data_IF_245025522890
#
_entry.id   IF_245025522890
#
_cell.length_a   1.000
_cell.length_b   1.000
_cell.length_c   1.000
_cell.angle_alpha   90.00
_cell.angle_beta   90.00
_cell.angle_gamma   90.00
#
_symmetry.space_group_name_H-M   'P 1'
#
loop_
_entity.id
_entity.type
_entity.pdbx_description
1 polymer ?
#
# COMPACT_ATOMS: atom_id res chain seq x y z
N UNK A 1 14.34 3.28 -18.28
CA UNK A 1 13.91 2.29 -17.38
C UNK A 1 12.41 1.70 -18.12
N UNK A 2 11.63 1.97 -18.42
CA UNK A 2 10.56 1.40 -19.51
C UNK A 2 10.79 1.01 -20.77
N UNK A 3 11.60 1.50 -21.57
CA UNK A 3 12.45 1.35 -22.70
C UNK A 3 13.32 -0.10 -22.47
N UNK A 4 14.04 -0.36 -21.53
CA UNK A 4 14.62 -1.72 -21.18
C UNK A 4 13.62 -2.74 -20.55
N UNK A 5 12.56 -2.25 -20.70
CA UNK A 5 10.95 -3.19 -19.93
C UNK A 5 10.11 -3.85 -21.36
N UNK A 6 11.08 -3.27 -22.07
CA UNK A 6 10.13 -3.91 -23.80
C UNK A 6 9.01 -3.58 -23.67
N UNK A 7 8.65 -1.88 -22.87
CA UNK A 7 7.14 -1.73 -22.62
C UNK A 7 7.62 0.03 -23.08
N UNK A 8 7.16 0.51 -24.46
CA UNK A 8 7.13 2.44 -24.45
C UNK A 8 6.06 2.32 -23.86
N UNK A 9 5.68 3.64 -22.99
CA UNK A 9 4.35 4.19 -22.07
C UNK A 9 4.49 5.26 -22.56
N UNK A 10 4.44 5.90 -24.03
CA UNK A 10 4.22 6.98 -24.78
C UNK A 10 3.03 7.75 -24.32
N UNK A 11 3.50 9.09 -23.75
CA UNK A 11 1.97 10.35 -23.19
C UNK A 11 1.87 10.87 -24.03
N UNK A 12 1.10 11.37 -24.61
CA UNK A 12 1.06 12.19 -25.73
C UNK A 12 -0.34 12.98 -25.10
N UNK A 13 -0.19 14.44 -25.41
CA UNK A 13 -1.28 15.30 -25.17
C UNK A 13 -2.08 15.25 -26.54
N UNK A 14 -3.20 15.02 -26.92
CA UNK A 14 -4.06 15.69 -27.99
C UNK A 14 -5.08 16.10 -27.70
N UNK A 15 -5.98 16.89 -28.34
CA UNK A 15 -6.36 17.97 -28.58
C UNK A 15 -7.98 17.19 -27.68
N UNK A 16 -8.33 15.82 -27.72
CA UNK A 16 -9.13 14.97 -26.78
C UNK A 16 -8.57 14.66 -25.48
N UNK A 17 -7.75 15.20 -25.42
CA UNK A 17 -6.95 15.01 -23.39
C UNK A 17 -6.05 14.15 -24.01
N UNK A 18 -5.44 13.63 -22.26
CA UNK A 18 -3.44 12.58 -21.90
C UNK A 18 -4.40 11.36 -22.68
N UNK A 19 -3.64 10.90 -24.23
CA UNK A 19 -3.37 9.60 -24.82
C UNK A 19 -2.05 8.65 -24.24
N UNK A 20 -2.94 7.86 -23.14
CA UNK A 20 -1.34 7.06 -23.01
C UNK A 20 -1.09 5.47 -23.93
N UNK A 21 -0.47 5.80 -24.54
CA UNK A 21 -0.01 4.42 -25.38
C UNK A 21 1.00 3.64 -24.78
N UNK A 22 0.65 2.21 -24.65
CA UNK A 22 1.49 1.01 -24.35
C UNK A 22 1.76 0.40 -25.71
N UNK A 23 3.09 0.46 -25.75
CA UNK A 23 3.36 -0.85 -26.56
C UNK A 23 4.48 -1.28 -26.63
N UNK A 24 4.24 -2.75 -27.38
CA UNK A 24 5.61 -3.65 -26.59
C UNK A 24 6.91 -4.30 -27.72
N UNK A 25 7.50 -3.92 -27.85
CA UNK A 25 8.93 -4.77 -28.35
C UNK A 25 8.92 -6.04 -27.89
N UNK A 26 8.22 -7.15 -28.54
CA UNK A 26 8.72 -8.32 -28.46
C UNK A 26 9.43 -8.96 -29.88
N UNK A 27 10.38 -9.70 -29.64
CA UNK A 27 10.91 -10.51 -30.51
C UNK A 27 10.57 -10.12 -31.88
N UNK A 28 10.71 -9.09 -33.10
CA UNK A 28 10.74 -9.49 -34.27
C UNK A 28 9.01 -8.72 -34.74
N UNK A 29 7.92 -8.49 -33.65
CA UNK A 29 7.01 -8.63 -33.90
C UNK A 29 6.48 -7.16 -32.58
N UNK A 30 6.04 -5.88 -33.82
CA UNK A 30 5.41 -5.16 -33.18
C UNK A 30 3.99 -5.49 -32.37
N UNK A 31 3.38 -5.19 -31.40
CA UNK A 31 2.23 -5.81 -31.05
C UNK A 31 1.44 -4.30 -30.21
N UNK A 32 0.78 -3.72 -30.70
CA UNK A 32 0.11 -2.49 -30.55
C UNK A 32 -1.22 -2.75 -29.68
N UNK A 33 -1.15 -2.46 -28.47
CA UNK A 33 -2.42 -2.33 -27.82
C UNK A 33 -3.20 -0.92 -27.55
N UNK A 34 -4.13 -0.59 -28.75
CA UNK A 34 -4.99 0.79 -28.55
C UNK A 34 -5.94 0.57 -27.45
N UNK A 35 -5.50 1.78 -26.50
CA UNK A 35 -6.58 1.87 -26.01
C UNK A 35 -7.06 3.28 -26.25
N UNK A 36 -7.93 3.38 -27.29
CA UNK A 36 -8.79 4.03 -28.52
C UNK A 36 -10.00 4.53 -27.15
N UNK A 37 -9.64 5.71 -26.56
CA UNK A 37 -10.77 6.68 -26.45
C UNK A 37 -10.62 7.56 -27.71
N UNK A 38 -11.54 7.01 -29.11
CA UNK A 38 -11.42 7.92 -29.99
C UNK A 38 -12.84 9.19 -30.68
N UNK A 39 -11.90 10.26 -30.39
CA UNK A 39 -12.68 11.04 -31.54
C UNK A 39 -11.49 11.47 -33.09
N UNK A 40 -12.30 10.81 -34.10
CA UNK A 40 -11.21 10.68 -35.34
C UNK A 40 -10.00 11.60 -35.53
N UNK A 41 -8.80 10.57 -36.02
CA UNK A 41 -8.47 10.55 -37.84
C UNK A 41 -6.79 10.59 -38.20
N UNK A 42 -6.67 9.98 -38.78
CA UNK A 42 -5.52 9.15 -39.86
C UNK A 42 -4.05 10.33 -39.39
N UNK A 43 -2.91 9.16 -39.74
CA UNK A 43 -2.01 8.76 -40.69
C UNK A 43 -0.53 9.37 -40.24
N UNK A 44 0.44 8.54 -40.28
CA UNK A 44 1.66 8.26 -40.73
C UNK A 44 3.19 9.01 -40.23
N UNK A 45 3.87 7.60 -39.54
CA UNK A 45 5.25 7.50 -39.64
C UNK A 45 6.44 8.50 -39.88
N UNK A 46 7.35 8.53 -39.07
CA UNK A 46 8.60 7.40 -39.16
C UNK A 46 9.32 8.19 -37.91
N UNK A 47 10.57 6.74 -37.91
CA UNK A 47 11.73 6.93 -36.52
C UNK A 47 13.22 7.06 -36.87
N UNK A 48 12.98 7.87 -35.64
CA UNK A 48 15.13 7.80 -35.39
C UNK A 48 15.36 7.53 -34.16
N UNK A 49 16.01 6.72 -33.50
CA UNK A 49 17.16 6.84 -32.47
C UNK A 49 17.72 7.91 -31.82
N UNK A 50 18.91 7.64 -30.86
CA UNK A 50 19.42 6.38 -29.88
C UNK A 50 19.54 7.18 -28.19
N UNK A 51 20.10 6.09 -27.99
CA UNK A 51 21.08 6.43 -26.10
C UNK A 51 21.31 7.61 -25.46
N UNK A 52 21.60 6.46 -24.04
CA UNK A 52 22.38 7.51 -22.90
C UNK A 52 21.46 7.78 -21.70
N UNK A 53 21.73 7.44 -20.31
CA UNK A 53 22.90 7.32 -19.38
C UNK A 53 22.86 5.88 -18.15
N UNK A 54 23.89 5.54 -17.87
CA UNK A 54 23.64 5.37 -16.11
C UNK A 54 23.96 6.34 -15.23
N UNK A 55 23.49 6.36 -13.95
CA UNK A 55 24.23 6.43 -12.80
C UNK A 55 23.72 5.84 -11.87
N UNK A 56 24.58 6.16 -11.32
CA UNK A 56 24.88 5.19 -9.78
C UNK A 56 24.07 5.54 -8.52
N UNK A 57 23.89 4.82 -7.63
CA UNK A 57 22.96 5.20 -6.14
C UNK A 57 23.97 6.02 -5.20
N UNK A 58 23.97 6.94 -5.12
CA UNK A 58 24.12 7.94 -3.21
C UNK A 58 23.12 8.46 -3.00
N UNK A 59 21.89 8.48 -1.97
CA UNK A 59 23.21 8.15 -0.71
C UNK A 59 22.02 8.60 0.38
N UNK A 60 22.68 7.83 1.37
CA UNK A 60 21.81 8.06 2.60
C UNK A 60 21.10 8.98 3.20
N UNK A 61 20.15 8.66 4.48
CA UNK A 61 19.66 9.90 5.24
C UNK A 61 19.37 8.84 7.10
N UNK A 62 20.53 8.09 7.54
CA UNK A 62 20.27 8.09 8.74
C UNK A 62 20.95 8.99 9.78
N UNK A 63 19.56 9.28 10.78
CA UNK A 63 19.74 10.11 12.37
C UNK A 63 21.08 9.34 12.62
N UNK A 64 22.07 9.84 12.79
CA UNK A 64 23.50 9.92 13.38
C UNK A 64 22.77 9.85 15.32
N UNK A 65 22.85 9.37 15.97
CA UNK A 65 22.26 9.87 17.61
C UNK A 65 23.96 9.06 18.30
N UNK A 66 24.59 10.26 18.65
CA UNK A 66 25.87 10.43 19.04
C UNK A 66 25.56 9.94 20.78
N UNK A 67 26.18 8.66 21.08
CA UNK A 67 26.82 8.23 22.49
C UNK A 67 27.67 7.08 22.02
N UNK A 68 28.57 7.26 22.62
CA UNK A 68 30.36 6.53 22.86
C UNK A 68 30.23 6.55 23.98
N UNK A 69 30.20 5.39 24.33
CA UNK A 69 30.86 4.69 25.43
C UNK A 69 31.96 3.72 25.07
N UNK A 70 33.31 4.14 25.37
CA UNK A 70 34.42 3.22 24.80
C UNK A 70 34.50 1.88 25.97
N UNK A 71 34.22 0.87 24.94
CA UNK A 71 35.20 -1.04 25.66
C UNK A 71 35.75 -1.16 24.18
N UNK A 72 36.97 -2.11 24.96
CA UNK A 72 37.96 -2.27 23.97
C UNK A 72 37.63 -3.79 24.02
N UNK A 73 38.77 -4.31 22.54
CA UNK A 73 39.40 -5.61 22.67
C UNK A 73 38.62 -6.86 22.56
N UNK A 74 38.64 -7.96 21.47
CA UNK A 74 39.44 -8.12 20.78
C UNK A 74 38.96 -9.27 19.67
N UNK A 75 39.74 -9.67 18.67
CA UNK A 75 39.72 -10.82 17.98
C UNK A 75 38.44 -11.18 17.13
N UNK A 76 38.83 -10.61 15.63
CA UNK A 76 38.62 -11.83 14.17
C UNK A 76 38.75 -13.10 14.36
N UNK A 77 37.85 -14.13 13.73
CA UNK A 77 38.78 -14.51 12.70
C UNK A 77 37.54 -14.57 11.37
N UNK A 78 38.29 -14.75 10.29
CA UNK A 78 37.95 -14.40 8.52
C UNK A 78 37.64 -16.11 8.36
N UNK A 79 36.45 -16.50 7.66
CA UNK A 79 36.78 -17.62 6.68
C UNK A 79 35.70 -17.31 5.77
N UNK A 80 35.51 -16.68 4.49
CA UNK A 80 35.11 -16.76 3.09
C UNK A 80 35.49 -17.53 2.44
N UNK A 81 34.59 -18.67 2.32
CA UNK A 81 34.44 -19.91 1.18
C UNK A 81 34.10 -18.91 0.14
N UNK A 82 34.81 -19.21 -1.07
CA UNK A 82 34.23 -18.65 -2.20
C UNK A 82 33.31 -19.97 -3.37
N UNK A 83 32.62 -19.88 -4.12
CA UNK A 83 32.30 -20.89 -5.00
C UNK A 83 32.13 -20.39 -6.25
N UNK A 84 33.14 -20.44 -7.05
CA UNK A 84 33.16 -20.35 -8.48
C UNK A 84 32.50 -21.11 -9.00
N UNK A 85 31.53 -20.49 -10.04
CA UNK A 85 30.94 -21.28 -11.32
C UNK A 85 31.33 -20.65 -12.41
N UNK A 86 32.02 -21.23 -13.13
CA UNK A 86 32.42 -21.03 -14.87
C UNK A 86 31.34 -21.65 -15.58
N UNK A 87 30.49 -21.22 -16.57
CA UNK A 87 30.07 -21.97 -17.25
C UNK A 87 29.42 -21.39 -18.43
N UNK A 88 29.97 -20.83 -19.75
CA UNK A 88 29.62 -20.09 -20.55
C UNK A 88 28.43 -20.52 -21.19
N UNK A 89 28.11 -19.05 -22.22
CA UNK A 89 26.81 -19.10 -23.04
C UNK A 89 25.49 -19.49 -22.22
N UNK A 90 24.37 -18.00 -21.67
CA UNK A 90 23.39 -17.93 -21.77
C UNK A 90 23.19 -16.22 -21.99
N UNK A 91 22.07 -16.33 -23.17
CA UNK A 91 21.65 -14.93 -23.56
C UNK A 91 21.43 -13.68 -22.08
N UNK A 92 21.34 -12.67 -22.22
CA UNK A 92 21.11 -11.56 -21.28
C UNK A 92 19.70 -12.44 -20.83
N UNK A 93 19.73 -12.76 -19.55
CA UNK A 93 18.23 -12.97 -18.88
C UNK A 93 17.94 -11.63 -18.41
N UNK A 94 16.56 -11.07 -18.82
CA UNK A 94 16.28 -10.04 -17.72
C UNK A 94 16.17 -10.39 -16.67
N UNK A 95 16.58 -9.90 -16.09
CA UNK A 95 16.78 -9.79 -14.40
C UNK A 95 15.48 -9.62 -14.05
N UNK A 96 14.89 -10.46 -13.57
CA UNK A 96 13.33 -11.19 -12.95
C UNK A 96 13.36 -9.87 -11.72
N UNK A 97 11.85 -8.88 -12.56
CA UNK A 97 11.46 -8.62 -11.13
C UNK A 97 11.41 -9.00 -9.89
N UNK A 98 11.44 -10.10 -9.33
CA UNK A 98 11.69 -11.21 -8.54
C UNK A 98 12.18 -10.54 -7.78
N UNK A 99 12.31 -10.00 -6.50
CA UNK A 99 12.99 -9.88 -5.20
C UNK A 99 13.08 -11.18 -4.02
N UNK A 100 14.50 -11.57 -3.76
CA UNK A 100 14.48 -12.16 -2.85
C UNK A 100 13.39 -11.24 -1.52
N UNK A 101 13.78 -12.19 -0.50
CA UNK A 101 13.17 -11.55 0.18
C UNK A 101 14.00 -10.98 1.00
N UNK A 102 13.52 -9.56 1.61
CA UNK A 102 13.87 -8.24 2.44
C UNK A 102 13.35 -8.12 3.63
N UNK A 103 14.05 -7.80 4.68
CA UNK A 103 14.00 -7.06 6.08
C UNK A 103 12.56 -6.27 5.56
N UNK A 104 11.89 -6.06 6.64
CA UNK A 104 11.00 -5.17 6.80
C UNK A 104 11.60 -4.17 7.84
N UNK A 105 11.72 -2.83 7.35
CA UNK A 105 12.71 -1.75 8.02
C UNK A 105 12.10 -1.48 9.38
N UNK A 106 10.76 -1.54 9.94
CA UNK A 106 10.27 -1.09 10.91
C UNK A 106 9.98 -2.84 11.82
N UNK A 107 10.67 -3.71 11.01
CA UNK A 107 10.40 -4.75 12.00
C UNK A 107 11.20 -6.35 11.44
N UNK A 108 12.31 -6.03 11.55
CA UNK A 108 13.46 -7.06 11.58
C UNK A 108 13.79 -8.14 11.22
N UNK A 109 12.72 -8.77 11.87
CA UNK A 109 12.41 -10.33 11.88
C UNK A 109 11.04 -10.51 10.90
N UNK A 110 10.32 -9.69 10.30
CA UNK A 110 9.70 -10.23 9.64
C UNK A 110 10.18 -9.69 7.93
N UNK A 111 9.84 -10.08 6.69
CA UNK A 111 10.03 -9.80 5.14
C UNK A 111 9.09 -9.90 4.70
N UNK A 112 9.45 -9.21 3.78
CA UNK A 112 8.42 -9.27 2.57
C UNK A 112 9.50 -9.39 1.26
N UNK A 113 8.83 -9.84 0.17
CA UNK A 113 8.68 -9.70 -1.16
C UNK A 113 8.05 -9.64 -2.03
N UNK A 114 8.60 -9.03 -3.21
CA UNK A 114 7.61 -9.12 -4.66
C UNK A 114 7.82 -10.23 -5.42
N UNK A 115 7.20 -10.61 -5.95
CA UNK A 115 7.64 -11.98 -6.99
C UNK A 115 5.89 -11.73 -7.93
N UNK A 116 6.49 -12.30 -9.45
CA UNK A 116 5.28 -12.37 -10.27
C UNK A 116 4.26 -13.55 -10.07
N UNK A 117 2.95 -12.99 -10.44
CA UNK A 117 2.12 -13.98 -10.19
C UNK A 117 2.55 -15.69 -10.83
N UNK A 118 2.28 -16.72 -10.33
CA UNK A 118 1.73 -17.89 -11.00
C UNK A 118 0.52 -18.48 -10.83
N UNK A 119 0.57 -19.68 -11.58
CA UNK A 119 -0.40 -20.24 -12.59
C UNK A 119 -1.65 -20.49 -11.05
N UNK A 120 -1.31 -20.98 -9.85
CA UNK A 120 -1.85 -21.37 -8.65
C UNK A 120 -2.13 -20.08 -7.25
N UNK A 121 -1.93 -18.78 -8.27
CA UNK A 121 -1.91 -17.56 -7.51
C UNK A 121 -3.65 -16.92 -7.42
N UNK A 122 -4.36 -16.98 -6.57
CA UNK A 122 -5.31 -15.68 -7.01
C UNK A 122 -4.90 -14.34 -6.99
N UNK A 123 -5.87 -13.92 -8.49
CA UNK A 123 -5.80 -12.70 -8.67
C UNK A 123 -6.77 -11.65 -8.30
N UNK A 124 -5.53 -10.52 -7.47
CA UNK A 124 -6.80 -9.81 -6.66
C UNK A 124 -7.12 -8.58 -7.57
N UNK A 125 -7.11 -8.21 -8.48
CA UNK A 125 -7.58 -7.19 -9.88
C UNK A 125 -7.16 -7.47 -11.16
N UNK A 126 -7.92 -7.19 -12.50
CA UNK A 126 -7.91 -6.94 -13.36
C UNK A 126 -5.77 -6.59 -13.74
N UNK A 127 -5.35 -6.96 -14.51
CA UNK A 127 -4.13 -6.54 -14.86
C UNK A 127 -2.72 -7.15 -14.10
N UNK A 128 -3.20 -7.43 -13.08
CA UNK A 128 -1.96 -7.92 -11.62
C UNK A 128 -0.61 -8.37 -12.26
N UNK A 129 0.18 -8.14 -11.99
CA UNK A 129 1.44 -9.16 -12.49
C UNK A 129 2.47 -9.75 -11.47
N UNK A 130 2.29 -8.87 -10.04
CA UNK A 130 3.08 -9.25 -9.24
C UNK A 130 2.17 -9.61 -7.62
N UNK A 131 2.74 -10.52 -7.19
CA UNK A 131 2.13 -10.53 -5.26
C UNK A 131 3.07 -10.31 -4.90
N UNK A 132 2.39 -9.80 -3.50
CA UNK A 132 2.98 -8.99 -2.36
C UNK A 132 3.20 -9.90 -1.24
N UNK A 133 4.22 -10.86 -0.57
CA UNK A 133 4.41 -11.54 0.35
C UNK A 133 5.10 -11.16 1.51
N UNK A 134 4.37 -11.36 2.36
CA UNK A 134 4.84 -11.01 3.87
C UNK A 134 4.68 -12.47 4.67
N UNK A 135 6.49 -12.87 4.96
CA UNK A 135 7.20 -13.92 5.88
C UNK A 135 6.83 -13.38 7.53
N UNK A 136 6.23 -14.18 7.97
CA UNK A 136 5.75 -14.08 9.43
C UNK A 136 7.25 -14.98 10.12
N UNK A 137 7.73 -14.67 11.29
CA UNK A 137 8.72 -14.83 12.17
C UNK A 137 8.38 -16.25 12.93
N UNK A 138 9.12 -17.47 13.22
CA UNK A 138 8.38 -18.31 14.57
C UNK A 138 7.57 -17.59 15.64
N UNK A 139 7.08 -18.55 16.12
CA UNK A 139 5.77 -18.09 17.12
C UNK A 139 6.78 -18.25 18.38
N UNK A 140 6.61 -17.33 19.15
CA UNK A 140 7.57 -17.43 20.29
C UNK A 140 7.06 -18.42 21.44
N UNK A 141 7.62 -19.41 22.10
CA UNK A 141 7.08 -20.58 23.15
C UNK A 141 6.31 -19.66 24.00
N UNK A 142 4.98 -19.55 24.53
CA UNK A 142 4.56 -19.00 25.69
C UNK A 142 3.94 -20.31 26.53
N UNK A 143 3.91 -20.43 27.43
CA UNK A 143 3.38 -21.26 28.92
C UNK A 143 2.07 -21.54 28.05
N UNK A 144 1.20 -22.72 28.52
CA UNK A 144 0.28 -23.97 28.56
C UNK A 144 -0.69 -22.48 28.25
N UNK A 145 -1.47 -22.11 27.08
CA UNK A 145 -2.58 -21.10 26.66
C UNK A 145 -3.74 -21.75 26.72
N UNK A 146 -4.68 -21.37 28.04
CA UNK A 146 -6.01 -21.78 27.92
C UNK A 146 -6.81 -21.74 26.74
N UNK A 147 -7.21 -23.07 26.66
CA UNK A 147 -8.27 -23.15 25.32
C UNK A 147 -9.09 -22.22 24.85
N UNK A 148 -9.09 -21.84 23.38
CA UNK A 148 -9.36 -20.28 23.28
C UNK A 148 -11.06 -20.52 22.86
N UNK A 149 -12.19 -19.95 23.86
CA UNK A 149 -13.50 -20.01 23.66
C UNK A 149 -13.93 -19.11 22.46
N UNK A 150 -14.71 -19.41 21.79
CA UNK A 150 -15.49 -19.21 20.33
C UNK A 150 -16.81 -18.53 20.78
N UNK A 151 -16.51 -16.55 21.65
CA UNK A 151 -17.11 -15.77 21.94
C UNK A 151 -18.12 -15.09 20.62
N UNK A 152 -17.54 -15.13 19.12
CA UNK A 152 -18.10 -15.00 18.46
C UNK A 152 -19.63 -15.30 18.24
N UNK A 153 -20.24 -16.42 18.32
CA UNK A 153 -21.25 -16.61 18.79
C UNK A 153 -22.48 -15.85 19.04
N UNK A 154 -22.17 -15.64 20.76
CA UNK A 154 -22.87 -14.83 21.94
C UNK A 154 -22.76 -13.41 21.43
N UNK A 155 -21.57 -12.43 20.95
CA UNK A 155 -21.59 -11.30 19.90
C UNK A 155 -23.07 -11.22 19.22
N UNK A 156 -22.90 -12.50 18.36
CA UNK A 156 -23.73 -12.24 17.05
C UNK A 156 -25.10 -12.62 17.68
N UNK A 157 -25.32 -13.17 18.82
CA UNK A 157 -26.55 -13.04 19.06
C UNK A 157 -27.25 -11.89 19.60
N UNK A 158 -26.64 -10.18 20.04
CA UNK A 158 -26.78 -9.74 20.58
C UNK A 158 -27.52 -8.48 19.18
N UNK A 159 -26.77 -8.75 18.26
CA UNK A 159 -27.21 -8.02 16.49
C UNK A 159 -28.35 -8.45 16.33
N UNK A 160 -29.11 -7.11 16.05
CA UNK A 160 -30.75 -7.23 14.92
C UNK A 160 -30.18 -8.61 13.98
N UNK A 161 -31.91 -8.76 13.35
CA UNK A 161 -31.67 -9.47 12.30
C UNK A 161 -30.76 -9.20 10.84
N UNK A 162 -31.52 -7.62 10.50
CA UNK A 162 -30.63 -7.18 9.48
C UNK A 162 -29.48 -7.10 9.87
N UNK A 163 -28.94 -6.59 11.06
CA UNK A 163 -26.78 -6.36 11.39
C UNK A 163 -26.65 -7.93 11.42
N UNK A 164 -27.30 -8.77 11.56
CA UNK A 164 -26.64 -10.60 11.14
C UNK A 164 -26.26 -10.42 9.67
N UNK A 165 -27.83 -10.20 8.96
CA UNK A 165 -27.71 -10.49 7.30
C UNK A 165 -26.50 -10.00 6.81
N UNK A 166 -26.51 -8.35 7.17
CA UNK A 166 -25.11 -7.66 7.15
C UNK A 166 -23.84 -8.74 7.04
N UNK A 167 -23.87 -8.79 8.43
CA UNK A 167 -22.44 -9.70 8.98
C UNK A 167 -22.16 -10.38 7.90
N UNK A 168 -23.09 -11.80 7.88
CA UNK A 168 -22.76 -12.79 6.68
C UNK A 168 -23.02 -12.76 5.34
N UNK A 169 -23.19 -11.27 4.96
CA UNK A 169 -22.94 -10.86 3.64
C UNK A 169 -21.74 -10.18 3.47
N UNK A 170 -21.09 -9.94 4.33
CA UNK A 170 -19.69 -9.78 4.16
C UNK A 170 -18.75 -10.75 4.36
N UNK A 171 -18.97 -11.90 4.99
CA UNK A 171 -18.18 -12.99 5.29
C UNK A 171 -18.59 -13.68 3.53
N UNK A 172 -19.49 -13.66 3.56
CA UNK A 172 -19.36 -14.65 2.12
C UNK A 172 -18.85 -13.72 1.15
N UNK A 173 -18.45 -12.19 1.15
CA UNK A 173 -18.13 -11.39 0.55
C UNK A 173 -16.60 -11.71 0.66
N UNK A 174 -15.90 -11.85 1.91
CA UNK A 174 -14.83 -12.53 2.07
C UNK A 174 -14.29 -13.91 1.14
N UNK A 175 -15.30 -14.75 1.30
CA UNK A 175 -14.78 -15.94 0.30
C UNK A 175 -15.18 -15.71 -1.24
N UNK A 176 -16.29 -15.17 -1.53
CA UNK A 176 -16.31 -14.58 -2.62
C UNK A 176 -14.69 -13.98 -3.72
N UNK A 177 -14.15 -13.36 -3.27
CA UNK A 177 -12.96 -12.45 -3.23
C UNK A 177 -11.60 -13.72 -3.45
N UNK A 178 -11.96 -15.18 -2.64
CA UNK A 178 -10.94 -16.05 -2.60
C UNK A 178 -9.89 -15.80 -1.34
N UNK A 179 -10.25 -14.80 -0.13
CA UNK A 179 -9.74 -14.42 1.19
C UNK A 179 -9.61 -15.23 1.83
N UNK A 180 -10.79 -15.78 2.20
CA UNK A 180 -11.27 -16.91 3.25
C UNK A 180 -11.70 -17.92 2.60
N UNK A 181 -11.51 -19.19 2.94
CA UNK A 181 -12.12 -20.65 2.11
C UNK A 181 -12.66 -20.89 3.85
N UNK A 182 -13.86 -21.92 3.16
CA UNK A 182 -14.73 -22.33 4.39
C UNK A 182 -13.91 -23.69 4.45
N UNK A 183 -13.62 -24.52 6.22
CA UNK A 183 -13.43 -25.39 6.47
C UNK A 183 -14.03 -25.95 7.19
N UNK A 184 -14.25 -27.57 6.78
CA UNK A 184 -14.70 -28.40 7.36
C UNK A 184 -14.85 -28.95 8.89
N UNK A 185 -13.90 -28.71 9.26
CA UNK A 185 -13.37 -28.98 10.95
C UNK A 185 -11.70 -28.85 10.84
N UNK A 186 -11.68 -28.08 12.46
CA UNK A 186 -10.02 -27.97 11.98
C UNK A 186 -9.03 -29.03 12.36
N UNK A 187 -9.69 -30.28 12.18
CA UNK A 187 -8.84 -31.73 12.37
C UNK A 187 -8.45 -32.30 10.54
N UNK A 188 -9.20 -31.66 9.66
CA UNK A 188 -8.97 -32.58 8.67
C UNK A 188 -7.57 -32.30 7.73
N UNK A 189 -7.07 -31.40 8.03
CA UNK A 189 -6.08 -30.27 7.33
C UNK A 189 -4.90 -30.82 8.17
N UNK A 190 -3.83 -31.04 7.57
CA UNK A 190 -2.11 -31.37 8.09
C UNK A 190 -1.97 -29.96 8.90
N UNK A 191 -1.21 -29.79 10.09
CA UNK A 191 -0.69 -29.80 11.09
C UNK A 191 0.30 -28.67 10.41
N UNK A 192 0.76 -28.80 9.62
CA UNK A 192 2.32 -27.84 8.86
C UNK A 192 1.59 -26.60 8.02
N UNK A 193 0.66 -26.96 7.98
CA UNK A 193 -0.18 -25.62 6.73
C UNK A 193 -0.33 -24.43 7.54
N UNK A 194 -0.52 -24.27 9.03
CA UNK A 194 -1.18 -23.25 9.64
C UNK A 194 -0.51 -23.00 10.33
N UNK A 195 -0.25 -21.21 10.46
CA UNK A 195 0.80 -20.30 11.12
C UNK A 195 0.21 -20.69 12.94
N UNK A 196 -0.98 -20.51 13.22
CA UNK A 196 -1.75 -20.75 14.28
C UNK A 196 -2.76 -21.83 14.91
N UNK A 197 -2.14 -23.07 14.39
CA UNK A 197 -2.65 -24.13 14.79
C UNK A 197 -3.45 -24.38 15.72
N UNK A 198 -2.94 -23.97 17.07
CA UNK A 198 -3.81 -24.45 18.54
C UNK A 198 -4.74 -23.01 18.50
N UNK A 199 -4.45 -22.10 18.21
CA UNK A 199 -5.65 -20.92 18.53
C UNK A 199 -5.77 -20.42 17.34
N UNK A 200 -7.46 -20.56 16.82
CA UNK A 200 -8.19 -19.97 15.72
C UNK A 200 -8.12 -18.29 16.46
N UNK A 201 -8.24 -17.55 14.86
CA UNK A 201 -8.29 -16.20 15.72
C UNK A 201 -10.03 -15.85 15.59
N UNK A 202 -10.69 -14.95 16.81
CA UNK A 202 -11.62 -15.56 16.59
C UNK A 202 -12.19 -13.98 15.73
N UNK A 203 -13.26 -14.48 14.74
CA UNK A 203 -14.16 -13.20 14.19
C UNK A 203 -15.22 -12.76 14.61
N UNK A 204 -15.91 -11.30 14.53
CA UNK A 204 -17.39 -11.28 15.16
C UNK A 204 -17.31 -9.84 14.37
N UNK A 205 -18.61 -9.38 14.23
CA UNK A 205 -19.31 -8.76 13.68
C UNK A 205 -19.16 -7.39 14.27
N UNK A 206 -18.75 -5.99 14.12
CA UNK A 206 -19.30 -4.84 14.78
C UNK A 206 -19.84 -4.16 13.66
N UNK A 207 -21.18 -3.30 14.69
CA UNK A 207 -22.10 -2.60 13.52
C UNK A 207 -21.19 -0.93 13.51
N UNK A 208 -21.20 -0.39 12.54
CA UNK A 208 -21.05 1.41 12.68
C UNK A 208 -22.27 1.80 12.15
N UNK A 209 -21.70 3.29 12.28
CA UNK A 209 -22.80 4.83 11.57
C UNK A 209 -23.03 3.97 10.18
N UNK A 210 -24.34 4.81 10.21
CA UNK A 210 -24.41 4.22 9.00
C UNK A 210 -23.90 5.19 8.02
N UNK A 211 -23.40 6.43 8.18
CA UNK A 211 -22.36 7.01 7.27
C UNK A 211 -21.14 6.92 6.99
N UNK A 212 -20.57 5.74 7.34
CA UNK A 212 -19.66 4.85 7.14
C UNK A 212 -20.05 3.93 5.34
N UNK A 213 -19.19 3.38 4.65
CA UNK A 213 -18.71 2.88 3.73
C UNK A 213 -18.95 1.48 3.91
N UNK A 214 -18.39 0.70 5.32
CA UNK A 214 -19.32 -0.83 5.80
C UNK A 214 -19.91 -0.54 6.58
N UNK A 215 -21.30 -0.80 6.56
CA UNK A 215 -21.99 -0.93 7.96
C UNK A 215 -22.17 -1.94 8.70
N UNK A 216 -21.38 -2.94 8.67
CA UNK A 216 -21.31 -4.15 9.38
C UNK A 216 -19.81 -4.18 9.27
N UNK A 217 -18.78 -4.25 10.33
CA UNK A 217 -17.64 -4.94 9.93
C UNK A 217 -17.36 -6.39 10.92
N UNK A 218 -16.29 -6.92 9.75
CA UNK A 218 -16.12 -8.31 10.34
C UNK A 218 -14.48 -7.61 11.46
N UNK A 219 -14.67 -8.28 12.36
CA UNK A 219 -13.20 -7.79 13.08
C UNK A 219 -12.67 -8.94 13.59
N UNK A 220 -11.29 -9.31 13.64
CA UNK A 220 -10.29 -10.08 13.98
C UNK A 220 -9.97 -9.60 15.22
N UNK A 221 -10.12 -10.77 16.98
CA UNK A 221 -9.07 -10.22 17.62
C UNK A 221 -7.94 -11.34 17.69
N UNK A 222 -6.70 -10.51 17.03
CA UNK A 222 -5.62 -11.30 16.90
C UNK A 222 -4.78 -10.94 18.13
N UNK A 223 -5.52 -10.63 19.38
CA UNK A 223 -4.38 -10.04 20.58
C UNK A 223 -3.52 -11.52 21.19
N UNK A 224 -4.00 -12.35 21.25
CA UNK A 224 -3.48 -13.64 21.80
C UNK A 224 -2.21 -14.03 20.70
N UNK A 225 -3.10 -14.28 19.24
CA UNK A 225 -1.85 -14.55 18.34
C UNK A 225 -0.42 -13.46 18.19
N UNK A 226 -0.81 -12.25 18.26
CA UNK A 226 -0.03 -11.22 18.71
C UNK A 226 0.73 -10.95 19.99
N UNK A 227 0.89 -11.36 20.80
CA UNK A 227 1.27 -11.32 22.19
C UNK A 227 2.27 -12.60 21.66
N UNK A 228 2.34 -13.53 20.98
CA UNK A 228 3.47 -14.77 20.40
C UNK A 228 4.05 -14.48 19.33
N UNK A 229 3.35 -13.25 18.97
CA UNK A 229 4.73 -13.00 17.70
C UNK A 229 5.33 -11.74 18.17
N UNK A 230 6.35 -11.32 17.59
CA UNK A 230 7.73 -10.61 17.57
C UNK A 230 6.75 -9.01 17.59
N UNK A 231 7.14 -8.07 18.28
CA UNK A 231 6.78 -6.86 17.82
C UNK A 231 6.93 -6.07 17.04
N UNK A 232 5.42 -5.30 16.25
CA UNK A 232 6.12 -4.85 14.70
C UNK A 232 5.09 -3.69 15.18
N UNK A 233 5.73 -2.53 14.70
CA UNK A 233 4.85 -1.42 14.44
C UNK A 233 5.05 -1.22 12.76
N UNK A 234 3.51 0.03 12.65
CA UNK A 234 4.58 1.17 11.60
C UNK A 234 5.53 2.36 11.66
N UNK A 235 6.42 2.28 11.31
CA UNK A 235 7.68 2.86 11.53
C UNK A 235 7.75 4.53 11.09
N UNK A 236 6.83 4.55 9.68
CA UNK A 236 6.35 5.93 9.01
C UNK A 236 6.13 6.64 10.39
N UNK A 237 5.86 7.81 9.42
CA UNK A 237 5.36 9.21 10.71
C UNK A 237 4.58 9.50 11.09
N UNK A 238 4.03 9.84 12.56
CA UNK A 238 2.80 9.73 12.97
C UNK A 238 1.97 11.21 11.55
N UNK A 239 0.50 10.90 12.17
CA UNK A 239 -0.51 11.34 11.31
C UNK A 239 -0.15 13.23 11.61
N UNK A 240 0.12 13.62 12.84
CA UNK A 240 0.70 15.24 13.26
C UNK A 240 1.58 15.60 12.52
N UNK A 241 2.45 15.03 12.42
CA UNK A 241 3.76 15.25 11.48
C UNK A 241 3.88 15.17 10.05
N UNK A 242 2.67 14.15 9.66
CA UNK A 242 2.75 14.22 7.92
C UNK A 242 1.59 15.64 7.63
N UNK A 243 0.63 15.56 8.66
CA UNK A 243 0.10 16.88 8.24
C UNK A 243 0.78 18.21 8.10
N UNK A 244 1.69 18.55 8.66
CA UNK A 244 2.60 19.56 8.89
C UNK A 244 3.45 19.75 7.97
N UNK A 245 4.04 18.59 7.48
CA UNK A 245 4.73 18.02 6.49
C UNK A 245 3.79 19.06 4.73
N UNK A 246 2.38 18.32 5.04
CA UNK A 246 1.89 18.85 3.81
C UNK A 246 1.27 20.27 3.67
N UNK A 247 1.02 20.70 5.07
CA UNK A 247 0.99 21.84 5.10
C UNK A 247 2.00 23.05 4.55
N UNK A 248 3.15 22.92 5.25
CA UNK A 248 4.31 23.42 4.38
C UNK A 248 4.86 23.05 2.81
N UNK A 249 4.26 21.97 2.54
CA UNK A 249 4.53 21.85 1.06
C UNK A 249 3.39 22.40 0.15
N UNK A 250 1.70 22.97 0.64
CA UNK A 250 1.19 23.83 -0.13
C UNK A 250 2.12 25.21 0.09
N UNK A 251 1.97 25.46 1.03
CA UNK A 251 2.95 26.77 0.60
C UNK A 251 4.21 26.82 -0.59
N UNK A 252 4.92 25.88 -0.30
CA UNK A 252 5.92 25.76 -1.24
C UNK A 252 5.53 25.88 -3.08
N UNK A 253 4.28 24.91 -2.73
CA UNK A 253 3.67 25.07 -4.43
C UNK A 253 3.41 26.05 -4.81
N UNK A 254 2.57 26.83 -3.61
CA UNK A 254 1.98 28.23 -4.22
C UNK A 254 3.03 29.12 -4.34
N UNK A 255 4.07 29.39 -3.66
CA UNK A 255 4.99 30.33 -3.77
C UNK A 255 5.45 30.51 -5.10
N UNK A 256 5.90 29.12 -5.86
CA UNK A 256 6.60 28.79 -7.07
C UNK A 256 5.77 28.99 -7.96
N UNK A 257 4.64 28.47 -7.77
CA UNK A 257 3.40 29.16 -8.90
C UNK A 257 3.03 31.07 -8.98
N UNK A 258 2.90 31.77 -8.16
CA UNK A 258 3.15 33.00 -7.99
C UNK A 258 4.03 33.43 -8.80
N UNK A 259 5.18 32.96 -8.87
CA UNK A 259 6.62 33.68 -9.43
C UNK A 259 6.09 33.18 -11.32
N UNK A 260 5.54 32.21 -11.73
CA UNK A 260 5.10 31.47 -13.15
C UNK A 260 3.86 31.41 -13.76
N UNK A 261 3.99 32.23 -14.60
CA UNK A 261 2.47 32.81 -15.41
C UNK A 261 1.87 31.90 -15.63
N UNK A 262 1.70 30.69 -15.34
CA UNK A 262 0.61 29.34 -15.56
C UNK A 262 -0.56 29.10 -14.46
N UNK A 263 -1.65 29.03 -15.47
CA UNK A 263 -3.16 28.67 -14.84
C UNK A 263 -2.99 26.71 -14.22
N UNK A 264 -1.65 26.58 -13.82
CA UNK A 264 -1.38 25.23 -12.59
C UNK A 264 -1.94 25.45 -11.58
N UNK A 265 -2.53 25.98 -11.14
CA UNK A 265 -2.67 26.15 -9.64
C UNK A 265 -2.11 24.49 -8.78
N UNK A 266 -2.26 24.50 -7.22
CA UNK A 266 -1.54 23.87 -6.14
C UNK A 266 -2.68 23.15 -5.99
N UNK A 267 -2.65 21.61 -6.37
CA UNK A 267 -3.63 20.34 -6.20
C UNK A 267 -3.04 19.08 -5.25
N UNK A 268 -4.05 18.72 -4.53
CA UNK A 268 -3.90 17.60 -3.26
C UNK A 268 -4.60 16.14 -4.19
N UNK A 269 -3.82 15.26 -4.57
CA UNK A 269 -4.56 13.79 -4.53
C UNK A 269 -4.52 13.35 -3.45
N UNK A 270 -5.51 12.30 -2.65
CA UNK A 270 -5.62 11.63 -1.52
C UNK A 270 -6.56 10.05 -2.46
N UNK A 271 -5.49 9.04 -2.30
CA UNK A 271 -5.65 7.86 -2.40
C UNK A 271 -5.70 7.29 -1.38
N UNK A 272 -6.76 5.77 -1.59
CA UNK A 272 -6.92 5.20 -0.38
C UNK A 272 -7.13 3.43 -1.46
N UNK A 273 -5.96 2.48 -0.58
CA UNK A 273 -5.95 1.62 -1.00
C UNK A 273 -6.66 0.61 -0.80
N UNK A 274 -7.43 -0.16 -1.48
CA UNK A 274 -9.24 -0.81 -0.93
C UNK A 274 -8.60 -2.23 0.26
N UNK A 275 -8.91 -2.39 0.82
CA UNK A 275 -8.89 -3.33 1.58
C UNK A 275 -7.40 -3.99 1.62
N UNK A 276 -6.79 -3.27 1.62
CA UNK A 276 -5.34 -3.48 1.30
C UNK A 276 -4.29 -4.51 2.11
N UNK A 277 -4.63 -4.54 3.32
CA UNK A 277 -3.95 -5.73 4.05
C UNK A 277 -4.62 -7.63 3.29
N UNK A 278 -5.53 -7.34 2.59
CA UNK A 278 -6.10 -8.81 2.64
C UNK A 278 -5.44 -8.62 1.10
N UNK A 279 -5.02 -8.03 0.74
CA UNK A 279 -4.10 -8.27 -0.87
C UNK A 279 -2.54 -8.95 -0.12
N UNK A 280 -2.33 -8.83 0.64
CA UNK A 280 -0.92 -9.12 1.30
C UNK A 280 -1.03 -10.70 1.08
N UNK A 281 0.10 -11.52 0.86
CA UNK A 281 -0.07 -13.03 1.23
C UNK A 281 0.63 -13.58 2.14
N UNK A 282 0.70 -14.71 3.10
CA UNK A 282 1.12 -14.95 4.14
C UNK A 282 2.41 -15.98 3.60
N UNK A 283 3.32 -15.84 4.24
CA UNK A 283 4.52 -17.24 4.34
C UNK A 283 4.91 -17.20 5.36
N UNK A 284 4.90 -18.75 5.87
CA UNK A 284 5.76 -19.06 6.85
C UNK A 284 7.26 -18.21 7.31
N UNK A 285 8.20 -18.92 8.38
CA UNK A 285 9.68 -18.44 8.40
C UNK A 285 10.26 -19.59 7.76
N UNK A 286 9.56 -20.51 6.76
CA UNK A 286 10.53 -21.30 5.88
C UNK A 286 10.56 -20.42 4.66
N UNK A 287 9.81 -19.31 3.86
CA UNK A 287 9.54 -18.64 3.01
C UNK A 287 8.40 -19.68 2.22
N UNK A 288 7.57 -20.47 2.92
CA UNK A 288 6.37 -21.39 2.33
C UNK A 288 5.03 -20.85 2.39
N UNK A 289 4.38 -20.50 1.23
CA UNK A 289 2.68 -20.20 1.61
C UNK A 289 1.82 -20.82 2.57
N UNK A 290 1.70 -19.93 3.99
CA UNK A 290 1.23 -20.09 5.02
C UNK A 290 -0.17 -19.93 5.16
N UNK A 291 -1.16 -20.43 6.09
CA UNK A 291 -2.60 -19.45 6.40
C UNK A 291 -2.71 -19.64 7.73
N UNK A 292 -3.69 -18.38 8.17
CA UNK A 292 -4.20 -18.37 9.66
C UNK A 292 -6.12 -19.13 9.62
N UNK A 293 -6.11 -19.73 10.52
CA UNK A 293 -7.41 -20.39 11.09
C UNK A 293 -8.04 -19.40 11.57
N UNK A 294 -9.58 -19.49 11.03
CA UNK A 294 -10.06 -17.97 11.73
C UNK A 294 -11.32 -18.97 12.32
N UNK A 295 -11.95 -18.37 12.87
CA UNK A 295 -13.42 -19.10 14.14
C UNK A 295 -14.46 -18.02 14.21
N UNK A 296 -15.45 -17.99 13.33
CA UNK A 296 -16.68 -17.32 13.87
C UNK A 296 -18.23 -18.10 13.55
N UNK A 297 -19.21 -17.90 14.36
CA UNK A 297 -20.51 -18.91 15.08
C UNK A 297 -20.11 -20.09 14.76
N UNK A 298 -18.89 -20.86 15.30
CA UNK A 298 -18.74 -22.01 15.27
C UNK A 298 -18.14 -22.90 14.00
N UNK A 299 -18.39 -21.72 13.16
CA UNK A 299 -17.62 -22.41 11.95
C UNK A 299 -16.66 -22.08 11.48
N UNK A 300 -15.78 -23.05 10.65
CA UNK A 300 -14.38 -22.75 10.58
C UNK A 300 -13.66 -22.20 8.68
N UNK A 301 -12.68 -21.46 9.50
CA UNK A 301 -12.53 -20.51 7.56
C UNK A 301 -10.92 -20.96 8.03
N UNK A 302 -10.20 -20.40 6.77
CA UNK A 302 -9.10 -20.14 6.73
C UNK A 302 -8.72 -19.27 5.70
N UNK A 303 -7.48 -18.50 5.87
CA UNK A 303 -7.04 -16.99 4.81
C UNK A 303 -5.72 -17.39 4.65
N UNK A 304 -5.15 -17.16 3.52
CA UNK A 304 -3.94 -17.07 3.40
C UNK A 304 -3.38 -15.61 3.12
N UNK A 305 -4.37 -14.59 3.72
CA UNK A 305 -3.97 -13.34 3.23
C UNK A 305 -3.44 -12.16 4.92
N UNK A 306 -2.99 -11.11 4.66
CA UNK A 306 -3.19 -10.63 5.90
C UNK A 306 -3.77 -9.97 6.22
N UNK A 307 -4.41 -10.38 7.58
CA UNK A 307 -5.60 -9.63 8.05
C UNK A 307 -5.46 -8.26 9.10
N UNK A 308 -6.32 -7.52 8.74
CA UNK A 308 -6.37 -6.61 9.50
C UNK A 308 -6.84 -6.91 11.36
N UNK A 309 -5.28 -6.13 11.62
CA UNK A 309 -5.47 -6.41 13.27
C UNK A 309 -4.19 -7.40 13.89
N UNK A 310 -3.33 -8.29 13.05
CA UNK A 310 -1.92 -8.54 12.70
C UNK A 310 -0.96 -8.04 12.79
N UNK A 311 0.11 -8.34 14.12
CA UNK A 311 0.75 -7.46 14.62
C UNK A 311 1.81 -6.72 12.97
N UNK A 312 1.89 -7.98 12.24
CA UNK A 312 2.95 -7.82 11.13
C UNK A 312 1.84 -6.52 10.11
N UNK A 313 0.53 -6.61 10.18
CA UNK A 313 -0.09 -5.35 9.55
C UNK A 313 0.67 -4.49 8.70
N UNK A 314 0.73 -3.55 9.62
CA UNK A 314 0.86 -1.99 9.50
C UNK A 314 2.52 -1.89 8.89
N UNK A 315 3.66 -1.97 9.73
CA UNK A 315 5.05 -2.38 8.63
C UNK A 315 4.91 -3.30 7.36
N UNK A 316 4.36 -4.14 7.13
CA UNK A 316 4.42 -5.28 5.72
C UNK A 316 3.36 -4.30 5.29
N UNK A 317 2.44 -3.36 4.86
CA UNK A 317 1.40 -2.86 3.88
C UNK A 317 2.55 -1.59 3.95
N UNK A 318 2.93 -0.70 4.75
CA UNK A 318 4.53 0.42 4.43
C UNK A 318 5.60 0.24 3.56
N UNK A 319 6.08 -1.11 3.71
CA UNK A 319 6.88 -1.47 2.53
C UNK A 319 6.37 -1.46 1.15
N UNK A 320 5.23 -2.63 1.32
CA UNK A 320 4.50 -2.27 -0.02
C UNK A 320 4.45 -1.11 -1.09
N UNK A 321 3.76 -0.06 0.07
CA UNK A 321 3.13 1.32 -0.40
C UNK A 321 4.61 2.19 -0.33
N UNK A 322 5.46 2.28 0.62
CA UNK A 322 6.83 2.91 -0.04
C UNK A 322 7.64 2.54 -1.58
N UNK A 323 7.34 1.07 -1.68
CA UNK A 323 8.31 0.82 -2.81
C UNK A 323 7.61 0.88 -4.03
N UNK A 324 6.17 0.82 -3.90
CA UNK A 324 5.83 1.94 -5.04
C UNK A 324 5.86 3.57 -5.18
N UNK A 325 5.55 4.06 -4.59
CA UNK A 325 6.62 5.28 -4.19
C UNK A 325 7.87 5.39 -5.26
N UNK A 326 8.62 4.51 -4.82
CA UNK A 326 10.03 4.61 -5.21
C UNK A 326 10.10 4.37 -6.40
N UNK A 327 9.06 3.42 -7.12
CA UNK A 327 9.01 2.83 -8.91
C UNK A 327 8.12 4.56 -8.79
N UNK A 328 7.74 4.95 -8.71
CA UNK A 328 7.15 6.04 -9.26
C UNK A 328 7.86 7.54 -9.84
N UNK A 329 8.97 7.49 -8.33
CA UNK A 329 10.38 8.42 -8.33
C UNK A 329 10.97 7.95 -9.20
N UNK A 330 11.47 6.78 -9.35
CA UNK A 330 12.34 6.19 -10.07
C UNK A 330 11.74 6.52 -11.87
N UNK A 331 10.63 6.28 -11.73
CA UNK A 331 10.13 6.78 -13.23
C UNK A 331 9.91 8.33 -13.49
N UNK A 332 10.43 9.06 -12.88
CA UNK A 332 10.83 10.61 -12.98
C UNK A 332 9.32 11.53 -12.49
N UNK A 333 8.11 10.63 -11.91
CA UNK A 333 6.52 10.69 -11.89
C UNK A 333 6.07 11.89 -10.92
N UNK A 334 7.24 11.49 -9.79
CA UNK A 334 7.29 12.59 -8.67
C UNK A 334 8.38 13.82 -8.64
N UNK A 335 8.70 14.27 -9.56
CA UNK A 335 9.49 15.34 -9.70
C UNK A 335 8.86 16.37 -9.55
N UNK A 336 9.14 17.16 -8.68
CA UNK A 336 7.95 18.20 -8.04
C UNK A 336 6.57 18.27 -7.42
N UNK A 337 6.54 16.50 -6.96
CA UNK A 337 4.94 16.36 -6.25
C UNK A 337 5.91 15.82 -5.11
N UNK A 338 5.39 16.44 -3.59
CA UNK A 338 5.52 15.63 -2.42
C UNK A 338 4.20 14.70 -2.48
N UNK A 339 5.12 13.52 -1.66
CA UNK A 339 4.20 11.87 -1.14
C UNK A 339 4.19 11.55 -0.40
N UNK A 340 3.38 11.32 0.62
CA UNK A 340 3.26 10.43 1.72
C UNK A 340 2.43 9.51 1.75
N UNK A 341 3.25 8.38 2.47
CA UNK A 341 2.31 6.91 2.53
C UNK A 341 2.01 7.13 4.19
N UNK A 342 0.51 6.44 4.40
CA UNK A 342 -0.18 6.39 5.82
C UNK A 342 -0.52 5.34 5.84
N UNK A 343 -0.11 4.02 6.49
CA UNK A 343 -0.74 2.74 5.91
C UNK A 343 -1.38 3.27 4.45
N UNK A 344 -2.92 2.31 4.31
CA UNK A 344 -3.22 2.47 2.74
C UNK A 344 -3.36 3.73 2.36
N UNK A 345 -3.18 4.83 2.90
CA UNK A 345 -3.75 6.36 2.94
C UNK A 345 -2.59 6.67 1.74
N UNK A 346 -2.57 7.82 0.85
CA UNK A 346 -1.30 7.97 0.29
C UNK A 346 -1.96 9.80 -0.15
N UNK A 347 -0.88 10.40 -0.12
CA UNK A 347 -1.18 11.89 -0.33
C UNK A 347 -0.48 12.31 -0.84
N UNK A 348 -0.54 13.08 -2.12
CA UNK A 348 0.29 13.43 -3.32
C UNK A 348 0.39 15.55 -3.01
N UNK A 349 0.91 16.04 -3.11
CA UNK A 349 0.95 17.45 -3.10
C UNK A 349 1.81 17.86 -4.64
N UNK A 350 1.27 18.96 -5.59
CA UNK A 350 1.70 19.89 -6.34
C UNK A 350 1.03 20.40 -7.02
N UNK A 351 1.52 20.80 -8.24
CA UNK A 351 0.58 21.55 -9.29
C UNK A 351 -0.06 20.55 -10.27
N UNK A 352 -1.74 20.81 -10.57
CA UNK A 352 -2.74 20.31 -11.00
C UNK A 352 -2.23 18.73 -12.37
N UNK A 353 -1.35 19.87 -13.07
CA UNK A 353 -1.08 18.75 -13.96
C UNK A 353 -0.40 17.63 -13.69
N UNK A 354 0.91 17.86 -12.59
CA UNK A 354 1.85 16.95 -12.21
C UNK A 354 1.55 15.75 -11.07
N UNK A 355 0.14 16.29 -10.58
CA UNK A 355 -0.31 15.57 -9.49
C UNK A 355 -1.05 14.71 -9.97
N UNK A 356 -1.94 15.37 -11.75
CA UNK A 356 -2.73 13.96 -12.04
C UNK A 356 -2.11 12.92 -12.98
N UNK A 357 -0.51 13.43 -13.15
CA UNK A 357 -0.06 12.46 -14.11
C UNK A 357 0.45 11.24 -13.09
N UNK A 358 0.86 12.31 -11.99
CA UNK A 358 1.70 11.03 -10.72
C UNK A 358 0.24 10.12 -9.87
N UNK A 359 -0.70 10.62 -9.96
CA UNK A 359 -2.34 9.54 -9.50
C UNK A 359 -2.34 8.25 -11.06
N UNK A 360 -2.07 8.96 -11.98
CA UNK A 360 -2.55 7.63 -13.12
C UNK A 360 -1.34 6.68 -12.91
N UNK A 361 -0.40 7.40 -12.82
CA UNK A 361 1.02 6.69 -12.55
C UNK A 361 0.74 5.34 -11.39
N UNK A 362 0.73 6.03 -10.47
CA UNK A 362 0.71 4.99 -8.97
C UNK A 362 -0.07 4.35 -9.01
N UNK A 363 -1.30 4.72 -9.44
CA UNK A 363 -2.56 3.90 -10.18
C UNK A 363 -2.29 2.28 -10.94
N UNK A 364 -1.76 2.89 -11.43
CA UNK A 364 -1.28 1.79 -12.26
C UNK A 364 -0.05 0.74 -11.96
N UNK A 365 1.03 1.39 -11.30
CA UNK A 365 1.54 1.10 -10.34
C UNK A 365 1.27 -0.06 -9.41
N UNK A 366 0.12 0.31 -8.55
CA UNK A 366 -0.54 0.12 -7.28
C UNK A 366 -1.03 -1.47 -7.95
N UNK A 367 -2.41 -1.34 -9.32
CA UNK A 367 -2.99 -2.31 -9.51
C UNK A 367 -2.13 -3.42 -10.36
N UNK A 368 -0.69 -3.41 -11.09
CA UNK A 368 0.52 -4.11 -11.29
C UNK A 368 0.63 -5.00 -9.96
N UNK A 369 0.57 -4.54 -8.72
CA UNK A 369 1.21 -5.39 -7.66
C UNK A 369 0.04 -5.77 -7.23
N UNK A 370 -1.20 -5.75 -7.76
CA UNK A 370 -3.11 -6.55 -6.44
C UNK A 370 -3.12 -5.61 -5.62
N UNK A 371 -2.41 -4.41 -5.88
CA UNK A 371 -3.06 -3.22 -4.45
C UNK A 371 -3.89 -1.67 -5.42
N UNK A 372 -5.12 -2.37 -5.83
CA UNK A 372 -6.27 -1.14 -6.63
C UNK A 372 -6.08 -0.55 -5.88
N UNK A 373 -6.26 1.25 -6.36
CA UNK A 373 -6.52 2.05 -5.78
C UNK A 373 -7.92 2.47 -6.38
N UNK A 374 -8.60 2.67 -5.65
CA UNK A 374 -10.27 2.84 -6.32
C UNK A 374 -10.66 4.38 -6.62
N UNK A 375 -10.89 4.68 -8.61
CA UNK A 375 -11.32 5.56 -8.48
C UNK A 375 -12.23 6.78 -7.68
N UNK A 376 -13.32 5.95 -7.62
CA UNK A 376 -14.14 6.66 -6.39
C UNK A 376 -13.93 6.93 -5.04
N UNK A 377 -12.59 6.34 -4.55
CA UNK A 377 -11.92 6.96 -3.47
C UNK A 377 -10.95 7.95 -3.70
N UNK A 378 -10.78 8.17 -4.84
CA UNK A 378 -9.32 8.72 -5.40
C UNK A 378 -10.20 10.05 -4.84
N UNK A 379 -9.70 11.10 -4.44
CA UNK A 379 -9.99 12.51 -4.18
C UNK A 379 -9.27 13.51 -4.75
N UNK A 380 -9.16 14.54 -5.70
CA UNK A 380 -7.99 15.29 -5.85
C UNK A 380 -8.89 17.00 -6.14
N UNK A 381 -8.19 17.51 -5.00
CA UNK A 381 -8.97 18.97 -5.02
C UNK A 381 -7.69 19.77 -5.36
N UNK A 382 -8.00 21.21 -6.60
CA UNK A 382 -7.45 21.36 -7.23
C UNK A 382 -7.64 23.08 -6.66
N UNK A 383 -6.92 24.09 -6.59
CA UNK A 383 -7.25 25.84 -6.44
C UNK A 383 -8.37 26.23 -7.68
N UNK A 384 -8.37 25.66 -8.87
CA UNK A 384 -9.07 25.85 -9.76
C UNK A 384 -10.69 25.14 -10.15
N UNK A 385 -11.05 24.40 -9.15
CA UNK A 385 -12.35 22.95 -9.13
C UNK A 385 -13.35 23.59 -8.20
N UNK A 386 -14.63 23.34 -8.58
CA UNK A 386 -15.89 23.31 -8.00
C UNK A 386 -15.69 23.28 -6.34
N UNK A 387 -16.16 23.44 -5.32
CA UNK A 387 -15.66 23.68 -4.08
C UNK A 387 -15.87 22.13 -3.38
N UNK A 388 -14.74 21.51 -3.70
CA UNK A 388 -15.20 20.14 -2.61
C UNK A 388 -14.14 19.93 -1.51
N UNK A 389 -15.20 19.46 -0.33
CA UNK A 389 -14.82 18.76 1.10
C UNK A 389 -14.57 17.58 0.89
N UNK A 390 -13.45 17.22 1.60
CA UNK A 390 -13.08 15.75 1.25
C UNK A 390 -12.78 15.67 2.39
N UNK A 391 -12.86 14.25 3.51
CA UNK A 391 -11.78 14.11 4.60
C UNK A 391 -11.42 12.98 4.42
N UNK A 392 -9.81 13.30 4.65
CA UNK A 392 -8.43 12.78 4.59
C UNK A 392 -7.58 12.79 5.93
N UNK A 393 -6.71 11.26 6.64
CA UNK A 393 -5.79 11.21 7.63
C UNK A 393 -6.93 11.94 8.60
N UNK A 394 -8.20 11.92 8.98
CA UNK A 394 -8.87 12.38 10.41
C UNK A 394 -9.53 13.53 10.14
N UNK A 395 -8.65 14.67 9.16
CA UNK A 395 -9.52 16.22 9.23
C UNK A 395 -10.14 16.19 8.03
N UNK A 396 -10.68 17.35 7.65
CA UNK A 396 -11.39 17.81 6.37
C UNK A 396 -10.31 19.08 5.63
N UNK A 397 -10.38 18.35 4.18
CA UNK A 397 -9.88 19.38 3.33
C UNK A 397 -10.75 20.09 2.36
N UNK A 398 -10.93 21.41 2.05
CA UNK A 398 -11.32 22.24 1.25
C UNK A 398 -10.73 22.72 0.31
N UNK A 399 -11.22 23.42 -0.64
CA UNK A 399 -10.48 24.32 -1.70
C UNK A 399 -11.56 25.58 -1.37
N UNK A 400 -10.21 27.06 -0.47
CA UNK A 400 -11.50 27.90 -0.39
C UNK A 400 -10.57 29.30 -1.02
N UNK A 401 -10.98 30.02 -1.80
CA UNK A 401 -10.25 31.53 -2.10
C UNK A 401 -8.90 31.12 -2.55
N UNK A 402 -8.66 29.94 -3.69
CA UNK A 402 -7.99 29.50 -4.55
C UNK A 402 -6.79 28.91 -3.53
N UNK A 403 -6.98 28.94 -2.25
CA UNK A 403 -6.08 27.94 -1.15
C UNK A 403 -6.70 26.83 -0.57
N UNK A 404 -5.60 25.80 -0.57
CA UNK A 404 -6.20 24.75 0.00
C UNK A 404 -5.83 24.31 1.58
N UNK A 405 -7.25 24.26 2.45
CA UNK A 405 -7.58 24.83 3.35
C UNK A 405 -7.55 23.34 4.05
N UNK A 406 -7.51 23.45 5.62
CA UNK A 406 -7.89 22.30 6.96
C UNK A 406 -8.70 22.99 7.86
N UNK A 407 -9.56 21.74 8.03
CA UNK A 407 -10.21 21.88 9.17
C UNK A 407 -10.75 20.41 10.21
N UNK A 408 -11.28 20.66 11.51
CA UNK A 408 -11.94 19.67 11.79
C UNK A 408 -13.10 20.07 11.94
N UNK A 409 -14.27 18.68 11.79
CA UNK A 409 -15.92 18.67 11.88
C UNK A 409 -15.93 19.77 12.56
N UNK A 410 -15.88 21.05 13.25
CA UNK A 410 -16.94 21.36 14.57
C UNK A 410 -16.12 22.81 14.23
N UNK A 411 -14.92 23.34 13.55
CA UNK A 411 -14.32 24.93 13.32
C UNK A 411 -14.58 25.71 12.59
N UNK A 412 -14.80 26.66 12.84
CA UNK A 412 -14.50 27.77 12.09
C UNK A 412 -13.03 27.67 10.97
N UNK A 413 -12.89 27.93 9.77
CA UNK A 413 -11.52 27.69 9.45
C UNK A 413 -10.11 27.99 10.03
N UNK A 414 -9.57 27.39 10.45
CA UNK A 414 -7.88 27.88 10.45
C UNK A 414 -7.43 27.89 8.96
N UNK A 415 -6.76 29.35 9.04
CA UNK A 415 -5.59 29.55 7.72
C UNK A 415 -4.15 28.78 8.01
N UNK A 416 -3.68 28.15 7.67
CA UNK A 416 -3.29 27.12 7.67
C UNK A 416 -1.44 27.93 7.52
N UNK A 417 -1.14 28.19 8.22
CA UNK A 417 -0.01 29.69 7.96
C UNK A 417 1.60 28.84 8.90
N UNK A 418 1.56 28.11 9.67
CA UNK A 418 2.98 27.79 10.82
C UNK A 418 2.54 26.24 11.15
N UNK A 419 3.95 25.38 11.84
CA UNK A 419 3.83 23.86 11.98
C UNK A 419 3.00 24.16 13.63
N UNK A 420 2.18 23.06 13.28
CA UNK A 420 1.28 22.72 14.40
C UNK A 420 0.92 21.49 14.86
N UNK A 421 0.72 20.75 15.87
CA UNK A 421 0.46 19.34 16.60
C UNK A 421 -0.53 18.83 16.34
N UNK A 422 -1.18 18.01 16.06
CA UNK A 422 -2.09 17.18 16.27
C UNK A 422 -2.88 17.19 18.04
N UNK A 423 -2.43 17.59 18.46
CA UNK A 423 -2.70 18.02 19.97
C UNK A 423 -2.96 19.25 19.88
N UNK A 424 -2.09 20.58 19.36
CA UNK A 424 -2.83 22.23 19.02
C UNK A 424 -4.02 22.36 18.40
N UNK A 425 -3.86 21.51 17.18
CA UNK A 425 -5.28 21.42 16.79
C UNK A 425 -6.67 20.66 17.03
N UNK A 426 -6.48 19.87 18.64
CA UNK A 426 -7.35 19.33 19.41
C UNK A 426 -7.71 19.95 20.59
N UNK A 427 -6.66 20.48 21.39
CA UNK A 427 -6.48 21.20 22.22
C UNK A 427 -7.79 23.33 22.22
N UNK A 428 -7.72 23.56 20.51
CA UNK A 428 -8.13 24.69 20.81
C UNK A 428 -9.96 24.48 21.39
N UNK A 429 -9.98 23.12 21.76
CA UNK A 429 -11.27 22.77 22.16
C UNK A 429 -11.30 23.42 23.35
N UNK A 430 -10.63 23.74 24.48
CA UNK A 430 -11.16 24.22 25.42
C UNK A 430 -10.75 25.36 25.98
N UNK A 431 -11.17 26.44 24.97
CA UNK A 431 -11.72 28.15 25.17
C UNK A 431 -12.73 27.68 24.63
#
# INVERSE_FOLDING_TARGET
>A
LLARLGTSVTISECEQGVRISTSFVSEGQKSKLLCDQSSDTTVTTESVVPDILAVRCCGDSYAVSSDIEELASEEAPSEVESYTSNGENNEPKCDSYVFDWRRVPAAPNYFYRVREVRADDVIDCPGQRYVCEVMLPNLCATEETKKVVDYSSALLSKLSTEQKCLYFKEIDSYIANSWWKREEFARSVEKGDYYNNDDPIIIFGLPQSSLKSTVMRPVADCRRLNSRMEKASYAGENVGAILSEIALAVNAVSETNNETDHDDGVCMACLDISRAFYRLRLCSSSGCPTRLWLRTCNKWYSTSRLIFGLAAGPSGLEAFVLRILALAKQAGVLDGVYSWAYLDDLTLIGTSSKVRRAVLVIRELAALHGLPISASKTVILCSHGSSLRSRHLGVFWDVAEQHLTVSCSTFEKPVVKEKFSKRQLFSIRAE
#
